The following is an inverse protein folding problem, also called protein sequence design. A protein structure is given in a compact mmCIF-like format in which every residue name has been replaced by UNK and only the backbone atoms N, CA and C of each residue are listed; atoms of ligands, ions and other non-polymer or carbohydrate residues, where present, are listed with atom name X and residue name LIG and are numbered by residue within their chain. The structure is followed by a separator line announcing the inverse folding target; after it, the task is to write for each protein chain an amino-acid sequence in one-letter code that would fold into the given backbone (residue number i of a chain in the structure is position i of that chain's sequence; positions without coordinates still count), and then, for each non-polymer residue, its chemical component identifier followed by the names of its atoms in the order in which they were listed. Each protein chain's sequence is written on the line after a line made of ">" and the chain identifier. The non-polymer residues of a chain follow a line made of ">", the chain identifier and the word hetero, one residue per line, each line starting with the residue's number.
data_IF_058018744225
#
_entry.id   IF_058018744225
#
_cell.length_a   1.000
_cell.length_b   1.000
_cell.length_c   1.000
_cell.angle_alpha   90.00
_cell.angle_beta   90.00
_cell.angle_gamma   90.00
#
_symmetry.space_group_name_H-M   'P 1'
#
loop_
_entity.id
_entity.type
_entity.pdbx_description
1 polymer ?
#
# COMPACT_ATOMS: atom_id res chain seq x y z
N UNK A 1 -8.29 -5.96 59.40
CA UNK A 1 -9.43 -6.35 58.84
C UNK A 1 -9.09 -5.56 57.70
N UNK A 2 -8.92 -5.56 56.43
CA UNK A 2 -9.18 -6.28 55.28
C UNK A 2 -9.61 -5.46 54.63
N UNK A 3 -9.78 -4.38 53.83
CA UNK A 3 -10.07 -3.98 52.29
C UNK A 3 -9.23 -3.35 51.60
N UNK A 4 -7.74 -3.67 51.61
CA UNK A 4 -7.50 -3.91 50.25
C UNK A 4 -8.81 -3.58 48.94
N UNK A 5 -7.86 -2.94 47.99
CA UNK A 5 -8.42 -3.10 46.51
C UNK A 5 -8.97 -1.77 46.26
N UNK A 6 -7.97 -0.72 45.49
CA UNK A 6 -8.83 -0.25 43.97
C UNK A 6 -7.29 0.23 43.45
N UNK A 7 -6.60 -0.42 43.09
CA UNK A 7 -5.64 -0.34 42.05
C UNK A 7 -6.02 -0.54 40.34
N UNK A 8 -5.92 0.79 39.97
CA UNK A 8 -5.69 0.62 37.86
C UNK A 8 -6.94 -0.04 37.69
N UNK A 9 -7.25 1.19 36.95
CA UNK A 9 -7.74 1.44 35.30
C UNK A 9 -7.68 2.34 34.48
N UNK A 10 -6.34 3.16 34.52
CA UNK A 10 -5.93 4.05 33.55
C UNK A 10 -4.95 3.40 32.94
N UNK A 11 -5.90 2.69 31.90
CA UNK A 11 -5.04 1.54 30.93
C UNK A 11 -5.81 1.81 29.73
N UNK A 12 -5.55 2.52 28.27
CA UNK A 12 -6.02 2.09 27.37
C UNK A 12 -7.44 2.46 26.40
N UNK A 13 -7.51 3.74 26.41
CA UNK A 13 -7.93 4.70 25.14
C UNK A 13 -7.11 4.62 24.31
N UNK A 14 -6.02 4.27 23.91
CA UNK A 14 -4.94 4.33 22.82
C UNK A 14 -4.91 3.58 22.31
N UNK A 15 -5.40 2.45 22.46
CA UNK A 15 -6.01 1.54 21.51
C UNK A 15 -6.96 0.97 19.97
N UNK A 16 -7.68 2.14 20.57
CA UNK A 16 -9.12 2.01 19.21
C UNK A 16 -9.12 3.03 18.32
N UNK A 17 -7.64 3.46 18.11
CA UNK A 17 -7.81 4.42 17.10
C UNK A 17 -7.35 3.97 15.64
N UNK A 18 -6.96 2.51 15.57
CA UNK A 18 -5.70 2.22 14.72
C UNK A 18 -7.10 1.69 14.03
N UNK A 19 -8.04 1.24 14.42
CA UNK A 19 -8.33 0.12 12.81
C UNK A 19 -9.87 0.88 11.87
N UNK A 20 -9.72 2.32 12.15
CA UNK A 20 -10.50 2.99 11.29
C UNK A 20 -9.41 3.80 10.00
N UNK A 21 -7.94 3.49 10.24
CA UNK A 21 -7.27 4.37 9.29
C UNK A 21 -6.86 3.55 8.02
N UNK A 22 -7.54 2.28 8.32
CA UNK A 22 -6.98 1.25 6.97
C UNK A 22 -8.37 1.27 6.02
N UNK A 23 -9.45 2.04 6.24
CA UNK A 23 -10.60 2.21 5.38
C UNK A 23 -10.95 3.00 3.84
N UNK A 24 -9.27 4.02 3.97
CA UNK A 24 -9.09 4.94 2.99
C UNK A 24 -7.59 4.82 2.20
N UNK A 25 -6.97 3.58 2.11
CA UNK A 25 -5.87 3.27 2.10
C UNK A 25 -6.07 3.02 0.33
N UNK A 26 -4.74 3.96 -0.56
CA UNK A 26 -4.44 3.57 -1.84
C UNK A 26 -4.09 2.09 -2.33
N UNK A 27 -4.43 1.72 -2.92
CA UNK A 27 -3.54 0.72 -3.74
C UNK A 27 -3.42 0.14 -4.88
N UNK A 28 -1.95 0.41 -5.37
CA UNK A 28 -1.76 0.32 -6.93
C UNK A 28 -1.73 -1.39 -6.61
N UNK A 29 -2.48 -1.97 -8.42
CA UNK A 29 -2.50 -2.82 -8.85
C UNK A 29 -2.04 -3.01 -10.35
N UNK A 30 -1.02 -3.16 -10.90
CA UNK A 30 -0.58 -3.31 -12.28
C UNK A 30 -0.69 -5.11 -12.77
N UNK A 31 -1.45 -4.44 -14.13
CA UNK A 31 -1.97 -5.88 -15.18
C UNK A 31 -0.56 -6.38 -15.43
N UNK A 32 0.77 -6.35 -15.38
CA UNK A 32 1.71 -7.48 -15.37
C UNK A 32 3.04 -6.14 -14.94
N UNK A 33 3.69 -7.02 -14.15
CA UNK A 33 4.97 -6.86 -13.38
C UNK A 33 5.97 -6.26 -13.73
N UNK A 34 6.24 -7.52 -15.40
CA UNK A 34 7.60 -7.86 -16.09
C UNK A 34 7.09 -7.76 -17.77
N UNK A 35 7.70 -7.40 -18.37
CA UNK A 35 7.50 -7.50 -19.85
C UNK A 35 8.82 -8.25 -20.60
N UNK A 36 8.69 -9.64 -20.90
CA UNK A 36 9.93 -10.18 -21.90
C UNK A 36 9.67 -9.41 -23.57
N UNK A 37 11.04 -9.05 -23.87
CA UNK A 37 10.58 -8.93 -25.45
C UNK A 37 11.20 -9.87 -26.46
N UNK A 38 11.56 -11.06 -25.73
CA UNK A 38 11.80 -12.52 -26.34
C UNK A 38 13.20 -12.02 -27.19
N UNK A 39 12.87 -12.64 -28.20
CA UNK A 39 14.08 -12.67 -29.19
C UNK A 39 13.95 -11.23 -29.91
N UNK A 40 14.94 -10.68 -30.50
CA UNK A 40 14.52 -9.15 -30.69
C UNK A 40 15.61 -9.16 -32.21
N UNK A 41 15.42 -8.14 -33.01
CA UNK A 41 16.40 -7.79 -33.56
C UNK A 41 17.14 -6.65 -33.49
N UNK A 42 18.60 -6.94 -33.60
CA UNK A 42 19.41 -5.62 -33.30
C UNK A 42 19.54 -4.26 -33.89
N UNK A 43 19.04 -2.97 -33.18
CA UNK A 43 18.44 -1.94 -33.81
C UNK A 43 17.04 -1.67 -33.92
N UNK A 44 16.23 -2.55 -33.29
CA UNK A 44 15.00 -2.38 -33.18
C UNK A 44 14.66 -1.94 -31.34
N UNK A 45 14.16 -0.67 -31.98
CA UNK A 45 13.68 -0.30 -30.67
C UNK A 45 12.14 -0.11 -30.43
N UNK A 46 12.06 -1.29 -29.16
CA UNK A 46 10.64 -1.95 -28.40
C UNK A 46 10.16 -0.63 -27.31
N UNK A 47 9.06 -0.81 -27.44
CA UNK A 47 8.22 -0.52 -26.57
C UNK A 47 7.31 -0.89 -25.35
N UNK A 48 6.79 -0.82 -24.35
CA UNK A 48 5.89 -1.76 -23.46
C UNK A 48 5.54 -0.54 -22.59
N UNK A 49 4.24 -0.90 -22.27
CA UNK A 49 3.06 0.63 -21.73
C UNK A 49 3.26 -0.64 -20.70
N UNK A 50 3.12 -0.12 -19.10
CA UNK A 50 2.76 -0.79 -17.52
C UNK A 50 1.43 -0.43 -17.48
N UNK A 51 0.52 -0.57 -17.39
CA UNK A 51 -1.01 -0.92 -16.93
C UNK A 51 -1.28 -0.75 -15.63
N UNK A 52 -1.82 0.22 -14.87
CA UNK A 52 -2.12 -0.08 -13.73
C UNK A 52 -3.27 0.75 -12.88
N UNK A 53 -4.58 0.15 -12.06
CA UNK A 53 -5.56 0.98 -11.77
C UNK A 53 -5.13 0.65 -9.98
N UNK A 54 -5.92 1.88 -9.27
CA UNK A 54 -5.58 1.96 -8.07
C UNK A 54 -7.20 1.32 -7.58
N UNK A 55 -7.18 0.18 -6.66
CA UNK A 55 -8.19 -0.66 -6.41
C UNK A 55 -8.55 -0.42 -4.83
N UNK A 56 -7.69 0.71 -4.26
CA UNK A 56 -7.39 1.20 -3.28
C UNK A 56 -8.97 2.47 -3.09
N UNK A 57 -9.39 2.34 -1.60
CA UNK A 57 -10.59 3.47 -1.96
C UNK A 57 -10.15 4.80 -1.50
N UNK A 58 -8.77 5.07 -1.17
CA UNK A 58 -7.95 6.18 -0.67
C UNK A 58 -7.29 7.05 -2.22
N UNK A 59 -7.02 8.35 -2.64
CA UNK A 59 -6.53 8.82 -3.41
C UNK A 59 -4.69 8.53 -3.93
N UNK A 60 -4.84 7.83 -4.86
CA UNK A 60 -3.56 7.25 -5.30
C UNK A 60 -2.49 8.75 -6.16
N UNK A 61 -1.91 9.02 -5.14
CA UNK A 61 -1.01 10.03 -5.71
C UNK A 61 0.40 9.35 -6.36
N UNK A 62 1.04 9.49 -7.72
CA UNK A 62 2.33 9.67 -7.54
C UNK A 62 3.17 10.42 -7.73
N UNK A 63 4.21 10.40 -6.88
CA UNK A 63 5.03 11.61 -6.65
C UNK A 63 6.53 11.36 -7.33
N UNK A 64 7.32 10.14 -8.26
CA UNK A 64 8.30 9.74 -8.74
C UNK A 64 7.88 8.46 -9.65
N UNK A 65 8.36 8.80 -10.60
CA UNK A 65 8.77 6.98 -11.41
C UNK A 65 10.50 7.52 -12.08
N UNK A 66 10.30 5.90 -12.29
CA UNK A 66 12.32 6.27 -12.58
C UNK A 66 12.65 4.82 -13.73
N UNK A 67 13.09 5.68 -14.76
CA UNK A 67 13.14 4.31 -15.50
C UNK A 67 15.04 3.28 -15.64
N UNK A 68 14.88 2.46 -16.14
CA UNK A 68 16.21 1.74 -15.79
C UNK A 68 17.30 1.94 -17.28
#
# INVERSE_FOLDING_TARGET
>A
MKRFSLLLSVTMVAGVVSLLALENAPSIAFESSTKDFGKITQGQVLKHVFKFTNKGTGTLEIHSAEGS
#
